data_IF_335520363029
#
_entry.id   IF_335520363029
#
_cell.length_a   1.000
_cell.length_b   1.000
_cell.length_c   1.000
_cell.angle_alpha   90.00
_cell.angle_beta   90.00
_cell.angle_gamma   90.00
#
_symmetry.space_group_name_H-M   'P 1'
#
loop_
_entity.id
_entity.type
_entity.pdbx_description
1 polymer ?
#
# COMPACT_ATOMS: atom_id res chain seq x y z
N UNK A 1 -18.26 1.18 -6.44
CA UNK A 1 -17.76 0.51 -6.04
C UNK A 1 -16.29 0.91 -6.21
N UNK A 2 -15.24 0.69 -4.89
CA UNK A 2 -13.93 1.20 -4.86
C UNK A 2 -13.20 0.63 -5.37
N UNK A 3 -11.91 1.54 -6.28
CA UNK A 3 -10.95 1.14 -6.97
C UNK A 3 -10.41 0.35 -6.01
N UNK A 4 -10.29 0.53 -5.00
CA UNK A 4 -9.01 0.03 -3.40
C UNK A 4 -9.93 -1.66 -3.37
N UNK A 5 -11.19 -2.03 -3.73
CA UNK A 5 -11.18 -3.27 -3.40
C UNK A 5 -11.86 -4.29 -4.25
N UNK A 6 -11.77 -3.64 -5.73
CA UNK A 6 -11.83 -4.93 -6.70
C UNK A 6 -11.01 -5.63 -7.07
N UNK A 7 -9.33 -5.98 -6.06
CA UNK A 7 -8.99 -6.94 -5.96
C UNK A 7 -8.96 -8.13 -5.44
N UNK A 8 -10.24 -7.80 -4.39
CA UNK A 8 -10.56 -8.48 -3.67
C UNK A 8 -11.65 -8.69 -2.64
N UNK A 9 -12.30 -9.51 -4.37
CA UNK A 9 -13.34 -10.26 -4.56
C UNK A 9 -12.95 -11.93 -4.10
N UNK A 10 -14.12 -12.58 -2.86
CA UNK A 10 -13.36 -13.86 -2.47
C UNK A 10 -13.97 -14.60 -3.88
N UNK A 11 -14.53 -14.69 -4.60
CA UNK A 11 -14.48 -15.25 -6.06
C UNK A 11 -13.36 -15.70 -6.37
N UNK A 12 -12.43 -14.43 -6.89
CA UNK A 12 -11.28 -14.35 -6.85
C UNK A 12 -10.21 -15.09 -6.54
N UNK A 13 -10.17 -15.13 -5.11
CA UNK A 13 -8.93 -16.01 -4.34
C UNK A 13 -9.32 -17.35 -4.73
N UNK A 14 -10.65 -17.44 -4.60
CA UNK A 14 -11.11 -18.95 -4.88
C UNK A 14 -10.27 -19.80 -6.47
N UNK A 15 -10.44 -18.94 -7.13
CA UNK A 15 -10.13 -19.32 -8.62
C UNK A 15 -8.16 -19.11 -8.94
N UNK A 16 -7.99 -18.72 -8.06
CA UNK A 16 -6.44 -18.40 -8.46
C UNK A 16 -5.92 -16.99 -9.09
N UNK A 17 -6.87 -15.88 -9.80
CA UNK A 17 -6.99 -15.09 -10.69
C UNK A 17 -6.71 -13.82 -9.60
N UNK A 18 -5.91 -14.02 -8.25
CA UNK A 18 -5.52 -12.44 -7.85
C UNK A 18 -4.02 -11.81 -8.62
N UNK A 19 -4.47 -11.05 -10.09
CA UNK A 19 -3.22 -10.77 -10.54
C UNK A 19 -3.26 -9.59 -9.91
N UNK A 20 -1.86 -8.86 -9.84
CA UNK A 20 -1.09 -7.80 -9.32
C UNK A 20 -2.04 -6.66 -10.14
N UNK A 21 -2.10 -5.31 -9.18
CA UNK A 21 -3.13 -4.48 -9.59
C UNK A 21 -3.09 -4.59 -10.81
N UNK A 22 -4.41 -4.82 -12.03
CA UNK A 22 -4.04 -4.32 -13.28
C UNK A 22 -3.65 -3.27 -13.77
N UNK A 23 -2.96 -2.84 -14.65
CA UNK A 23 -2.40 -1.46 -14.94
C UNK A 23 -3.95 -0.62 -15.13
N UNK A 24 -5.17 -0.86 -15.55
CA UNK A 24 -6.58 -0.97 -15.56
C UNK A 24 -7.25 -0.21 -14.47
N UNK A 25 -6.77 -0.05 -13.72
CA UNK A 25 -6.91 0.82 -12.23
C UNK A 25 -6.26 1.40 -11.87
N UNK A 26 -4.74 1.63 -12.65
CA UNK A 26 -4.45 3.14 -12.75
C UNK A 26 -4.85 3.96 -13.88
N UNK A 27 -5.91 3.91 -14.56
CA UNK A 27 -6.28 4.45 -15.38
C UNK A 27 -6.41 5.64 -15.38
N UNK A 28 -6.73 6.01 -13.97
CA UNK A 28 -7.13 7.36 -13.51
C UNK A 28 -5.77 8.71 -13.74
N UNK A 29 -4.61 7.94 -13.30
CA UNK A 29 -3.00 8.45 -13.47
C UNK A 29 -2.94 8.97 -14.91
N UNK A 30 -2.87 7.17 -15.63
CA UNK A 30 -2.80 7.39 -16.96
C UNK A 30 -3.55 8.59 -18.09
N UNK A 31 -4.96 8.82 -17.14
CA UNK A 31 -5.78 9.98 -17.89
C UNK A 31 -5.39 10.98 -17.65
N UNK A 32 -4.52 11.03 -16.48
CA UNK A 32 -3.77 12.53 -16.36
C UNK A 32 -2.87 12.78 -16.79
N UNK A 33 -1.85 11.67 -17.66
CA UNK A 33 -0.77 12.07 -18.35
C UNK A 33 -1.64 13.22 -20.00
N UNK A 34 -2.10 12.09 -20.03
CA UNK A 34 -2.90 12.77 -21.60
C UNK A 34 -3.49 14.36 -21.39
N UNK A 35 -4.00 14.67 -20.38
CA UNK A 35 -4.12 16.27 -20.16
C UNK A 35 -2.65 17.18 -19.54
N UNK A 36 -1.84 16.38 -18.78
CA UNK A 36 -0.96 16.84 -18.34
C UNK A 36 0.65 16.58 -18.67
N UNK A 37 0.98 16.31 -19.93
CA UNK A 37 2.16 16.23 -20.34
C UNK A 37 3.26 16.05 -19.18
N UNK A 38 3.33 17.56 -18.80
CA UNK A 38 4.25 18.10 -17.58
C UNK A 38 4.39 17.48 -16.42
N UNK A 39 3.49 16.40 -16.07
CA UNK A 39 3.79 15.84 -14.67
C UNK A 39 3.90 14.40 -14.81
N UNK A 40 4.57 14.14 -16.04
CA UNK A 40 4.83 12.83 -16.23
C UNK A 40 5.70 11.95 -15.59
N UNK A 41 6.80 12.72 -15.20
CA UNK A 41 7.95 11.87 -14.07
C UNK A 41 7.12 11.59 -13.14
N UNK A 42 6.78 12.49 -12.45
CA UNK A 42 5.95 12.18 -11.17
C UNK A 42 4.43 11.04 -11.21
N UNK A 43 3.31 11.59 -12.38
CA UNK A 43 2.74 10.40 -12.53
C UNK A 43 2.98 9.03 -12.79
N UNK A 44 4.07 8.46 -13.30
CA UNK A 44 4.85 7.38 -13.49
C UNK A 44 5.54 7.07 -12.29
N UNK A 45 6.69 7.93 -11.30
CA UNK A 45 6.79 7.53 -9.90
C UNK A 45 6.29 7.19 -9.02
N UNK A 46 4.31 7.70 -9.16
CA UNK A 46 3.02 7.40 -8.48
C UNK A 46 2.78 6.05 -9.06
N UNK A 47 2.72 5.65 -10.00
CA UNK A 47 2.42 4.28 -10.56
C UNK A 47 3.21 3.27 -10.12
N UNK A 48 4.37 3.23 -10.41
CA UNK A 48 5.97 2.74 -9.90
C UNK A 48 5.44 1.92 -8.51
N UNK A 49 5.32 3.15 -7.35
CA UNK A 49 5.30 2.85 -5.88
C UNK A 49 3.83 2.54 -5.72
N UNK A 50 2.61 2.55 -6.49
CA UNK A 50 1.46 1.86 -6.46
C UNK A 50 1.61 0.17 -6.79
N UNK A 51 2.37 0.07 -7.75
CA UNK A 51 2.68 -1.62 -8.44
C UNK A 51 3.76 -1.65 -7.14
N UNK A 52 4.34 -1.62 -6.70
CA UNK A 52 5.29 -1.92 -6.08
C UNK A 52 4.74 -2.41 -4.54
N UNK A 53 4.12 -1.49 -4.19
CA UNK A 53 2.56 -2.32 -2.76
C UNK A 53 1.79 -3.25 -3.69
N UNK A 54 1.29 -2.88 -4.50
CA UNK A 54 0.39 -4.29 -5.29
C UNK A 54 1.06 -5.45 -5.52
N UNK A 55 2.34 -5.49 -5.33
CA UNK A 55 2.95 -6.45 -5.43
C UNK A 55 3.99 -7.18 -4.45
N UNK A 56 3.89 -6.41 -2.92
CA UNK A 56 4.05 -6.74 -2.08
C UNK A 56 2.84 -7.35 -1.50
N UNK A 57 1.73 -7.15 -1.42
CA UNK A 57 0.25 -7.55 -1.22
C UNK A 57 0.03 -8.84 -2.15
N UNK A 58 0.51 -8.97 -3.20
CA UNK A 58 0.08 -10.45 -3.92
C UNK A 58 0.88 -11.33 -4.06
N UNK A 59 2.62 -11.08 -3.39
CA UNK A 59 3.18 -11.99 -2.92
C UNK A 59 2.98 -12.53 -1.44
N UNK A 60 2.26 -11.78 -0.34
CA UNK A 60 1.88 -12.28 0.95
C UNK A 60 0.78 -13.24 0.32
N UNK A 61 -0.39 -12.65 0.08
CA UNK A 61 -1.80 -13.34 -0.24
C UNK A 61 -1.11 -15.40 -0.85
N UNK A 62 0.04 -15.16 -1.74
CA UNK A 62 0.27 -16.37 -2.63
C UNK A 62 1.28 -17.25 -1.19
N UNK A 63 1.23 -16.79 -0.55
CA UNK A 63 2.68 -17.22 0.69
C UNK A 63 3.93 -17.49 0.76
N UNK A 64 4.36 -16.35 -0.11
CA UNK A 64 6.45 -16.29 -0.99
C UNK A 64 6.82 -16.18 0.67
N UNK A 65 7.65 -16.75 0.45
CA UNK A 65 9.02 -16.58 1.68
C UNK A 65 9.37 -15.32 2.13
N UNK A 66 9.38 -15.42 3.21
CA UNK A 66 9.48 -13.74 4.17
C UNK A 66 10.41 -12.86 3.77
N UNK A 67 12.05 -13.78 3.48
CA UNK A 67 13.44 -12.82 2.98
C UNK A 67 12.49 -12.01 1.57
N UNK A 68 11.97 -12.96 0.65
CA UNK A 68 11.26 -11.96 -0.44
C UNK A 68 10.09 -11.03 -0.25
N UNK A 69 9.41 -11.22 0.67
CA UNK A 69 8.66 -9.82 1.25
C UNK A 69 9.31 -9.08 1.72
N UNK A 70 10.63 -9.01 3.21
CA UNK A 70 11.37 -8.30 3.57
C UNK A 70 12.53 -7.19 2.51
N UNK A 71 12.71 -8.09 0.68
CA UNK A 71 13.55 -7.12 0.47
C UNK A 71 12.58 -6.34 -0.76
N UNK A 72 10.92 -7.31 -1.08
CA UNK A 72 10.54 -6.11 -1.65
C UNK A 72 10.12 -4.68 -0.34
N UNK A 73 9.76 -5.10 0.55
CA UNK A 73 9.52 -3.63 1.95
C UNK A 73 10.82 -2.67 1.86
N UNK A 74 11.70 -3.43 1.57
CA UNK A 74 13.42 -2.50 1.92
C UNK A 74 13.27 -1.57 0.73
N UNK A 75 13.47 -2.35 -0.43
CA UNK A 75 13.31 -1.53 -1.72
C UNK A 75 12.24 -0.43 -1.38
N UNK A 76 10.62 -0.57 -1.36
CA UNK A 76 9.71 0.59 -1.15
C UNK A 76 10.12 1.11 -0.21
N UNK A 77 10.60 0.98 0.40
CA UNK A 77 11.09 1.88 1.98
C UNK A 77 12.04 2.89 1.15
N UNK A 78 13.31 2.07 0.85
CA UNK A 78 14.25 3.33 0.48
C UNK A 78 13.95 4.10 -0.66
N UNK A 79 13.12 3.62 -1.91
CA UNK A 79 12.86 4.86 -2.73
C UNK A 79 11.71 5.41 -2.20
N UNK A 80 10.83 5.26 -1.35
CA UNK A 80 10.13 6.31 -1.07
C UNK A 80 10.39 7.12 0.50
N UNK A 81 11.74 7.08 0.59
CA UNK A 81 12.55 7.81 1.92
C UNK A 81 12.97 9.29 0.81
N UNK A 82 12.73 9.07 -0.49
CA UNK A 82 12.76 10.30 -1.57
C UNK A 82 11.77 10.89 -2.38
N UNK A 83 10.78 10.32 -2.30
CA UNK A 83 9.19 10.06 -3.08
C UNK A 83 8.53 9.67 -2.15
N UNK A 84 7.32 10.88 -1.48
CA UNK A 84 7.34 10.55 -0.28
C UNK A 84 5.84 11.15 0.11
N UNK A 85 5.22 10.82 1.37
CA UNK A 85 3.65 11.73 1.42
C UNK A 85 3.78 13.65 1.11
N UNK A 86 5.09 14.08 1.08
CA UNK A 86 5.00 15.83 0.95
C UNK A 86 5.32 15.34 -0.21
N UNK A 87 5.55 14.81 -1.46
CA UNK A 87 6.08 14.85 -2.50
C UNK A 87 4.61 15.54 -3.48
N UNK A 88 4.77 16.09 -4.65
CA UNK A 88 3.55 16.06 -5.59
C UNK A 88 2.99 14.72 -6.16
N UNK A 89 1.17 14.72 -5.11
CA UNK A 89 0.24 13.56 -5.26
C UNK A 89 0.95 12.50 -4.59
N UNK A 90 1.47 12.60 -3.72
CA UNK A 90 1.74 12.05 -2.48
C UNK A 90 0.31 11.41 -1.44
N UNK A 91 -0.47 12.27 -1.67
CA UNK A 91 -1.43 11.79 -1.39
C UNK A 91 -2.49 10.77 -1.26
N UNK A 92 -2.00 10.07 -2.47
CA UNK A 92 -2.31 9.32 -3.33
C UNK A 92 -1.44 7.44 -2.01
N UNK A 93 -0.96 7.79 -1.70
CA UNK A 93 0.51 6.87 -1.32
C UNK A 93 -0.10 6.25 0.17
N UNK A 94 -1.38 6.49 0.70
CA UNK A 94 -1.84 6.29 1.98
C UNK A 94 -2.31 4.49 1.63
N UNK A 95 -2.59 3.85 0.85
CA UNK A 95 -3.05 2.43 0.79
C UNK A 95 -1.46 1.85 0.64
N UNK A 96 -0.67 2.40 -0.26
CA UNK A 96 0.69 1.76 -0.81
C UNK A 96 1.39 1.44 0.97
N UNK A 97 1.54 2.97 1.57
CA UNK A 97 2.49 2.71 3.19
C UNK A 97 1.38 1.86 4.11
N UNK A 98 -0.08 2.06 3.94
CA UNK A 98 -0.25 0.71 4.97
C UNK A 98 -0.34 -0.80 4.44
N UNK A 99 0.20 -1.15 3.31
CA UNK A 99 0.44 -2.66 2.71
C UNK A 99 1.89 -2.28 2.79
N UNK A 100 2.96 -1.74 3.04
CA UNK A 100 3.73 -2.05 3.26
C UNK A 100 4.44 -2.21 4.99
N UNK A 101 3.50 -1.16 5.56
CA UNK A 101 3.42 -1.06 6.86
C UNK A 101 2.56 -2.52 7.60
N UNK A 102 2.10 -3.52 6.49
CA UNK A 102 1.59 -4.66 7.23
C UNK A 102 2.69 -5.63 7.73
N UNK A 103 3.71 -5.52 6.52
CA UNK A 103 4.74 -6.27 6.40
C UNK A 103 6.11 -6.10 7.03
N UNK A 104 6.16 -4.70 7.94
CA UNK A 104 7.20 -3.90 8.59
C UNK A 104 7.46 -5.13 9.51
N UNK A 105 8.90 -5.80 9.76
CA UNK A 105 9.48 -6.61 10.54
C UNK A 105 10.57 -5.36 11.53
N UNK A 106 10.96 -5.08 11.46
CA UNK A 106 11.91 -4.01 12.25
C UNK A 106 10.95 -2.74 13.00
N UNK A 107 11.50 -2.34 14.04
CA UNK A 107 10.88 -1.01 14.63
C UNK A 107 10.56 0.16 13.71
N UNK A 108 12.54 0.56 13.57
CA UNK A 108 12.74 1.52 12.20
C UNK A 108 11.78 1.76 11.13
N UNK A 109 11.75 0.29 10.70
CA UNK A 109 10.60 0.37 9.28
C UNK A 109 8.90 0.86 9.83
N UNK A 110 8.85 0.60 10.83
CA UNK A 110 7.28 0.88 11.49
C UNK A 110 7.30 2.30 11.64
N UNK A 111 7.69 2.87 12.28
CA UNK A 111 8.04 3.79 12.77
C UNK A 111 7.89 5.03 11.73
N UNK A 112 9.50 5.02 10.44
CA UNK A 112 9.01 5.36 8.91
C UNK A 112 7.76 5.50 8.41
N UNK A 113 6.81 4.07 8.57
CA UNK A 113 5.55 4.24 7.54
C UNK A 113 4.67 4.97 8.62
N UNK A 114 5.06 4.89 10.47
CA UNK A 114 3.86 5.68 10.97
C UNK A 114 3.91 7.27 10.90
N UNK A 115 5.22 7.53 10.75
CA UNK A 115 5.58 9.39 10.08
C UNK A 115 4.94 9.15 8.69
N UNK A 116 4.72 8.70 7.88
CA UNK A 116 4.04 8.82 6.67
C UNK A 116 3.36 8.91 6.61
N UNK A 117 2.17 8.07 7.03
CA UNK A 117 0.68 8.14 7.07
C UNK A 117 0.54 9.58 8.28
N UNK A 118 1.09 9.60 9.44
CA UNK A 118 0.86 11.56 9.96
C UNK A 118 1.54 12.45 9.01
N UNK A 119 2.50 12.37 8.32
CA UNK A 119 2.44 13.81 7.46
C UNK A 119 1.44 13.70 6.46
N UNK A 120 0.45 12.52 6.03
CA UNK A 120 -0.29 12.82 5.20
C UNK A 120 -1.68 13.03 5.54
N UNK A 121 -1.84 12.62 7.10
CA UNK A 121 -3.02 13.26 7.95
C UNK A 121 -2.44 14.72 8.08
N UNK A 122 -1.41 15.31 8.40
CA UNK A 122 -1.66 16.98 8.50
C UNK A 122 -1.42 17.34 6.86
N UNK A 123 -1.65 17.02 5.78
CA UNK A 123 -1.39 17.44 4.53
C UNK A 123 -3.29 17.76 3.94
N UNK A 124 -3.25 16.60 4.27
CA UNK A 124 -4.80 15.96 3.72
C UNK A 124 -6.23 16.15 4.86
N UNK A 125 -5.79 16.14 6.02
CA UNK A 125 -6.98 15.81 7.10
C UNK A 125 -7.62 14.39 7.27
N UNK A 126 -7.38 13.31 6.21
CA UNK A 126 -8.01 12.38 5.85
C UNK A 126 -7.90 11.45 7.07
N UNK A 127 -9.05 10.95 7.53
CA UNK A 127 -9.00 10.17 9.10
C UNK A 127 -8.48 8.77 8.97
N UNK A 128 -8.74 8.34 7.19
CA UNK A 128 -8.13 6.94 6.91
C UNK A 128 -6.69 6.44 7.55
N UNK A 129 -5.75 7.92 7.54
CA UNK A 129 -3.95 7.73 7.47
C UNK A 129 -4.16 7.47 9.49
N UNK A 130 -5.03 8.07 10.30
CA UNK A 130 -4.98 7.66 11.25
C UNK A 130 -5.80 6.44 11.62
N UNK A 131 -6.42 6.06 10.95
CA UNK A 131 -7.29 4.74 11.18
C UNK A 131 -6.22 3.70 10.55
N UNK A 132 -5.27 3.76 9.58
CA UNK A 132 -4.51 3.11 9.24
C UNK A 132 -3.30 2.42 10.53
N UNK A 133 -2.67 3.76 10.81
CA UNK A 133 -1.67 3.63 11.93
C UNK A 133 -2.49 2.78 13.60
N UNK A 134 -3.55 2.83 13.79
CA UNK A 134 -4.19 2.56 14.87
C UNK A 134 -4.36 0.67 14.34
N UNK A 135 -4.48 0.37 12.86
CA UNK A 135 -4.57 -1.26 12.35
C UNK A 135 -3.16 -1.79 12.93
N UNK A 136 -2.36 -0.93 12.15
CA UNK A 136 -0.95 -1.42 11.86
C UNK A 136 -0.23 -1.79 13.43
N UNK A 137 -0.81 -0.76 14.33
CA UNK A 137 0.13 -0.91 15.91
C UNK A 137 -0.57 -2.35 16.14
N UNK A 138 -1.77 -2.42 15.96
CA UNK A 138 -2.76 -3.69 16.40
C UNK A 138 -1.91 -5.66 15.94
N UNK A 139 -1.62 -5.24 14.39
CA UNK A 139 -1.14 -6.38 13.36
C UNK A 139 0.44 -6.67 14.25
N UNK A 140 1.05 -5.25 14.75
CA UNK A 140 2.37 -5.25 14.80
C UNK A 140 2.28 -6.01 16.48
N UNK A 141 1.59 -5.71 17.40
CA UNK A 141 0.96 -6.51 18.56
C UNK A 141 0.66 -7.71 18.60
N UNK A 142 -0.11 -8.43 17.82
CA UNK A 142 -0.72 -9.63 17.33
C UNK A 142 0.49 -10.66 16.49
N UNK A 143 1.37 -10.12 15.74
CA UNK A 143 2.26 -10.46 14.90
C UNK A 143 3.58 -11.88 15.85
N UNK A 144 3.46 -11.48 17.13
CA UNK A 144 3.91 -12.25 18.37
C UNK A 144 3.46 -14.06 17.90
N UNK A 145 2.04 -13.93 17.47
CA UNK A 145 1.64 -14.99 17.52
C UNK A 145 0.86 -15.82 16.03
N UNK A 146 0.96 -15.44 15.32
CA UNK A 146 0.76 -15.43 13.94
C UNK A 146 0.36 -14.28 12.46
N UNK A 147 1.31 -14.92 12.07
CA UNK A 147 1.72 -13.52 10.83
C UNK A 147 0.69 -14.02 8.98
N UNK A 148 -0.44 -14.44 9.11
CA UNK A 148 -1.26 -14.89 8.05
C UNK A 148 -1.96 -13.86 7.60
N UNK A 149 -1.53 -13.26 6.25
CA UNK A 149 -2.77 -12.55 5.57
C UNK A 149 -3.60 -12.62 5.25
N UNK A 150 -4.99 -13.48 5.72
CA UNK A 150 -5.99 -13.65 6.05
C UNK A 150 -6.42 -12.55 7.06
N UNK A 151 -6.09 -11.92 7.98
CA UNK A 151 -6.53 -11.33 9.26
C UNK A 151 -5.86 -9.70 8.43
N UNK A 152 -5.37 -9.27 7.32
CA UNK A 152 -5.50 -8.01 7.21
C UNK A 152 -6.43 -7.40 6.31
N UNK A 153 -7.42 -9.24 5.71
CA UNK A 153 -8.13 -9.04 5.18
C UNK A 153 -9.82 -7.92 5.56
N UNK A 154 -9.96 -9.08 6.67
CA UNK A 154 -11.06 -8.49 7.67
C UNK A 154 -10.96 -6.75 7.79
N UNK A 155 -9.54 -6.58 8.34
CA UNK A 155 -9.09 -5.08 8.82
C UNK A 155 -9.21 -3.94 7.73
N UNK A 156 -9.01 -4.60 6.47
CA UNK A 156 -8.99 -3.53 5.36
C UNK A 156 -10.17 -3.38 4.74
N UNK A 157 -11.27 -3.89 5.21
CA UNK A 157 -12.44 -4.00 4.51
C UNK A 157 -13.39 -2.06 5.41
N UNK A 158 -12.57 -1.85 6.29
CA UNK A 158 -12.79 -0.14 6.68
C UNK A 158 -11.78 0.80 6.18
N UNK A 159 -11.13 0.52 5.53
CA UNK A 159 -10.29 1.50 4.85
C UNK A 159 -10.72 1.95 3.37
N UNK A 160 -11.77 1.39 2.75
CA UNK A 160 -11.98 1.59 1.49
C UNK A 160 -13.93 2.35 1.48
N UNK A 161 -13.97 2.56 2.49
CA UNK A 161 -15.39 3.18 2.50
C UNK A 161 -14.92 4.64 2.46
#
# INVERSE_FOLDING_TARGET
MSLYARPFNPSNVATGLLQVIPQENLDFLYSCLDIHPKYNEIILKLADIIQKASHIYHVRVVDAPEDTIARLVHDFLAETSSFNAASPGGHILIWPFFIVGTECSSPTDRDFVVSQLRMLWGYTGFGNTLYAIKILKKIWQENGKTKSGTHVFDKVKGFIM
#
